data_IF_703741958172
#
_entry.id   IF_703741958172
#
_cell.length_a   1.000
_cell.length_b   1.000
_cell.length_c   1.000
_cell.angle_alpha   90.00
_cell.angle_beta   90.00
_cell.angle_gamma   90.00
#
_symmetry.space_group_name_H-M   'P 1'
#
loop_
_entity.id
_entity.type
_entity.pdbx_description
1 polymer ?
#
# COMPACT_ATOMS: atom_id res chain seq x y z
N UNK A 1 3.62 -2.64 -14.81
CA UNK A 1 4.93 -1.75 -14.54
C UNK A 1 5.55 -2.73 -12.83
N UNK A 2 6.99 -2.82 -12.48
CA UNK A 2 7.48 -3.09 -11.49
C UNK A 2 6.82 -3.56 -10.35
N UNK A 3 6.65 -4.89 -9.66
CA UNK A 3 5.93 -5.11 -8.71
C UNK A 3 6.40 -4.03 -7.26
N UNK A 4 7.40 -3.54 -7.53
CA UNK A 4 7.67 -2.81 -5.83
C UNK A 4 6.51 -1.23 -6.41
N UNK A 5 6.33 -0.95 -7.31
CA UNK A 5 5.70 0.44 -7.60
C UNK A 5 3.97 0.03 -6.88
N UNK A 6 3.75 -1.26 -7.43
CA UNK A 6 2.34 -1.74 -7.28
C UNK A 6 2.26 -1.67 -5.97
N UNK A 7 2.64 -2.63 -5.12
CA UNK A 7 3.33 -2.30 -3.96
C UNK A 7 3.48 -1.00 -3.26
N UNK A 8 4.17 -0.06 -3.31
CA UNK A 8 4.10 1.25 -2.89
C UNK A 8 2.80 1.98 -3.13
N UNK A 9 2.21 1.62 -4.27
CA UNK A 9 0.35 2.03 -4.20
C UNK A 9 -0.10 1.21 -3.63
N UNK A 10 -0.32 0.24 -2.55
CA UNK A 10 -1.03 -0.47 -1.67
C UNK A 10 -0.84 -0.09 -0.52
N UNK A 11 0.36 0.23 -0.35
CA UNK A 11 0.73 1.33 0.65
C UNK A 11 0.33 2.29 1.30
N UNK A 12 0.21 3.01 0.26
CA UNK A 12 -0.28 4.01 -0.23
C UNK A 12 -1.76 4.33 0.26
N UNK A 13 -3.00 3.44 -0.27
CA UNK A 13 -4.26 3.48 -0.48
C UNK A 13 -4.69 2.60 0.67
N UNK A 14 -3.19 1.66 1.52
CA UNK A 14 -4.40 1.76 3.04
C UNK A 14 -3.52 2.33 4.11
N UNK A 15 -2.61 3.44 3.69
CA UNK A 15 -2.58 4.58 4.93
C UNK A 15 -3.66 6.00 4.64
N UNK A 16 -4.32 6.17 2.84
CA UNK A 16 -5.41 6.71 3.03
C UNK A 16 -6.50 6.31 3.71
N UNK A 17 -6.99 4.45 3.19
CA UNK A 17 -8.24 4.10 3.89
C UNK A 17 -8.22 4.08 5.59
N UNK A 18 -6.72 4.38 6.18
CA UNK A 18 -6.62 4.20 7.98
C UNK A 18 -6.76 5.47 8.11
N UNK A 19 -6.20 6.40 7.48
CA UNK A 19 -6.29 8.07 7.57
C UNK A 19 -8.04 8.37 7.83
N UNK A 20 -8.64 8.05 6.88
CA UNK A 20 -9.99 8.31 6.63
C UNK A 20 -11.14 7.87 7.88
N UNK A 21 -10.64 6.38 8.05
CA UNK A 21 -11.31 5.70 8.87
C UNK A 21 -10.86 6.31 10.71
N UNK A 22 -9.74 7.23 10.78
CA UNK A 22 -9.56 7.76 11.96
C UNK A 22 -10.20 9.06 11.74
N UNK A 23 -10.43 10.10 10.87
CA UNK A 23 -11.14 11.15 10.70
C UNK A 23 -12.56 10.73 11.13
N UNK A 24 -13.03 9.80 10.84
CA UNK A 24 -14.45 9.75 10.47
C UNK A 24 -15.58 9.29 11.85
N UNK A 25 -14.56 8.42 12.95
CA UNK A 25 -15.11 7.38 14.01
C UNK A 25 -14.60 8.16 15.50
N UNK A 26 -16.10 8.24 15.95
CA UNK A 26 -15.46 9.51 17.25
C UNK A 26 -15.31 8.39 18.03
N UNK A 27 -14.07 9.29 19.46
CA UNK A 27 -13.48 8.21 20.08
C UNK A 27 -14.09 7.02 21.02
N UNK A 28 -14.82 7.26 21.45
CA UNK A 28 -15.63 6.34 22.26
C UNK A 28 -17.06 4.92 21.96
N UNK A 29 -16.67 4.97 20.43
CA UNK A 29 -17.35 4.18 19.27
C UNK A 29 -16.58 2.87 18.65
N UNK A 30 -15.75 2.62 20.15
CA UNK A 30 -14.24 1.93 18.74
C UNK A 30 -14.65 0.53 18.75
N UNK A 31 -16.13 0.04 18.16
CA UNK A 31 -16.27 -1.18 18.03
C UNK A 31 -15.22 -1.39 16.67
N UNK A 32 -14.89 -2.80 17.06
CA UNK A 32 -13.75 -3.57 16.15
C UNK A 32 -14.23 -3.86 14.77
N UNK A 33 -15.17 -3.48 14.22
CA UNK A 33 -15.42 -3.12 12.42
C UNK A 33 -15.10 -2.81 11.88
N UNK A 34 -13.84 -3.91 11.57
CA UNK A 34 -13.03 -3.59 10.13
C UNK A 34 -12.85 -4.18 8.79
N UNK A 35 -14.16 -4.78 8.79
CA UNK A 35 -14.57 -5.45 7.39
C UNK A 35 -14.75 -4.59 6.45
N UNK A 36 -14.96 -3.38 6.91
CA UNK A 36 -15.49 -2.43 5.24
C UNK A 36 -14.40 -1.81 5.19
N UNK A 37 -13.50 -1.19 6.56
CA UNK A 37 -12.12 -0.82 5.81
C UNK A 37 -11.24 -1.45 5.20
N UNK A 38 -11.50 -2.62 5.66
CA UNK A 38 -10.49 -3.74 5.17
C UNK A 38 -10.67 -4.21 3.28
N UNK A 39 -12.39 -4.26 3.26
CA UNK A 39 -12.77 -4.05 1.72
C UNK A 39 -12.28 -3.07 0.96
N UNK A 40 -12.26 -1.70 1.42
CA UNK A 40 -12.34 -0.64 0.93
C UNK A 40 -11.10 -0.57 0.47
N UNK A 41 -9.67 -0.73 1.64
CA UNK A 41 -8.39 -0.96 1.15
C UNK A 41 -8.36 -1.72 -0.08
N UNK A 42 -8.59 -3.33 -0.23
CA UNK A 42 -8.56 -4.32 -1.28
C UNK A 42 -9.38 -3.30 -3.05
N UNK A 43 -10.85 -2.94 -2.50
CA UNK A 43 -11.32 -2.60 -3.69
C UNK A 43 -10.55 -1.54 -4.08
N UNK A 44 -9.96 -0.44 -3.48
CA UNK A 44 -9.58 0.87 -3.92
C UNK A 44 -7.61 0.28 -4.78
N UNK A 45 -6.89 -0.61 -3.82
CA UNK A 45 -6.07 -1.09 -4.09
C UNK A 45 -5.93 -1.45 -5.80
N UNK A 46 -7.15 -1.95 -6.60
CA UNK A 46 -7.34 -2.55 -7.54
C UNK A 46 -7.47 -1.53 -9.20
N UNK A 47 -8.20 -0.30 -8.70
CA UNK A 47 -7.95 0.46 -9.55
C UNK A 47 -6.90 1.50 -9.76
N UNK A 48 -6.35 1.86 -8.69
CA UNK A 48 -4.76 2.31 -8.18
C UNK A 48 -4.02 1.62 -9.54
N UNK A 49 -4.02 0.03 -8.77
CA UNK A 49 -2.88 -0.35 -9.66
C UNK A 49 -2.80 -0.59 -11.34
N UNK A 50 -4.41 -0.45 -11.94
CA UNK A 50 -5.14 -0.90 -13.13
C UNK A 50 -4.59 0.58 -13.56
N UNK A 51 -4.82 1.90 -13.02
CA UNK A 51 -4.18 3.50 -13.49
C UNK A 51 -3.30 3.77 -13.58
N UNK A 52 -2.24 2.84 -12.65
CA UNK A 52 -0.77 2.64 -12.65
C UNK A 52 -0.21 1.90 -13.98
N UNK A 53 -0.62 0.89 -14.27
CA UNK A 53 -0.35 0.12 -15.69
C UNK A 53 -0.72 0.78 -16.52
N UNK A 54 -1.05 1.86 -16.67
CA UNK A 54 -1.74 2.40 -17.72
C UNK A 54 -1.08 3.67 -17.90
N UNK A 55 0.22 3.75 -17.38
CA UNK A 55 1.42 4.81 -17.87
C UNK A 55 2.49 3.67 -18.50
N UNK A 56 3.25 4.80 -19.71
CA UNK A 56 4.14 3.38 -20.09
C UNK A 56 5.63 3.37 -18.89
N UNK A 57 5.49 2.41 -19.31
CA UNK A 57 6.35 1.72 -17.90
C UNK A 57 7.02 0.43 -18.88
N UNK A 58 8.15 0.84 -17.78
CA UNK A 58 8.91 -0.62 -18.53
C UNK A 58 9.50 -1.39 -17.30
N UNK A 59 9.52 -2.83 -17.54
CA UNK A 59 9.68 -4.11 -16.06
C UNK A 59 11.62 -4.30 -16.07
N UNK A 60 12.68 -3.41 -16.11
CA UNK A 60 13.57 -2.76 -15.76
C UNK A 60 14.47 -4.02 -14.62
N UNK A 61 13.34 -4.10 -14.00
CA UNK A 61 13.86 -5.02 -12.81
C UNK A 61 13.86 -6.61 -13.63
N UNK A 62 13.64 -6.96 -14.25
CA UNK A 62 13.23 -8.51 -14.74
C UNK A 62 14.50 -8.46 -15.67
N UNK A 63 15.02 -7.06 -15.53
CA UNK A 63 16.25 -7.00 -16.99
C UNK A 63 17.74 -7.20 -15.86
N UNK A 64 17.99 -7.10 -14.57
CA UNK A 64 18.93 -7.21 -14.27
C UNK A 64 19.89 -8.18 -14.23
N UNK A 65 20.58 -8.04 -14.75
CA UNK A 65 21.56 -9.80 -14.76
C UNK A 65 22.66 -9.72 -13.99
N UNK A 66 22.73 -9.23 -13.01
CA UNK A 66 23.74 -9.83 -11.99
C UNK A 66 23.36 -10.86 -11.25
N UNK A 67 22.02 -11.26 -11.20
CA UNK A 67 21.56 -12.70 -10.66
C UNK A 67 21.52 -13.74 -11.70
N UNK A 68 21.61 -13.56 -12.64
CA UNK A 68 21.57 -14.60 -14.06
C UNK A 68 21.62 -15.85 -13.99
N UNK A 69 23.25 -16.13 -12.97
CA UNK A 69 23.20 -17.82 -13.01
C UNK A 69 22.41 -18.34 -11.83
N UNK A 70 21.45 -17.44 -11.06
CA UNK A 70 20.60 -18.07 -9.63
C UNK A 70 19.16 -18.75 -10.61
N UNK A 71 18.76 -20.10 -10.58
CA UNK A 71 17.23 -20.38 -11.21
C UNK A 71 16.28 -19.63 -11.04
N UNK A 72 15.58 -18.92 -11.50
CA UNK A 72 14.57 -18.02 -11.17
C UNK A 72 14.99 -16.38 -11.01
N UNK A 73 16.62 -15.70 -11.61
CA UNK A 73 17.57 -14.93 -11.83
C UNK A 73 15.70 -13.34 -11.81
N UNK A 74 15.14 -13.50 -13.00
CA UNK A 74 13.94 -12.97 -13.23
C UNK A 74 13.05 -12.13 -12.32
N UNK A 75 13.12 -13.21 -10.93
CA UNK A 75 12.03 -12.96 -10.17
C UNK A 75 12.55 -12.01 -8.80
N UNK A 76 14.27 -12.47 -8.63
CA UNK A 76 14.98 -12.03 -7.20
C UNK A 76 15.41 -10.25 -7.47
N UNK A 77 15.08 -9.56 -8.05
CA UNK A 77 15.64 -8.56 -8.50
C UNK A 77 13.82 -7.56 -7.98
N UNK A 78 13.30 -8.07 -8.83
CA UNK A 78 11.79 -7.25 -7.92
C UNK A 78 11.21 -7.72 -6.75
N UNK A 79 11.64 -8.87 -6.06
CA UNK A 79 11.56 -9.09 -4.66
C UNK A 79 12.28 -8.72 -3.77
N UNK A 80 13.48 -8.24 -4.37
CA UNK A 80 14.55 -7.95 -3.38
C UNK A 80 14.40 -6.46 -3.31
N UNK A 81 13.66 -5.83 -3.98
CA UNK A 81 13.34 -4.25 -4.34
C UNK A 81 12.05 -3.86 -3.71
N UNK A 82 11.19 -5.42 -3.18
CA UNK A 82 10.22 -4.95 -2.70
C UNK A 82 10.05 -5.30 -1.13
N UNK A 83 10.93 -5.80 -0.64
CA UNK A 83 11.61 -5.96 0.64
C UNK A 83 11.73 -4.70 1.77
N UNK A 84 11.88 -3.76 1.21
CA UNK A 84 11.80 -2.21 2.38
C UNK A 84 10.45 -1.67 2.22
N UNK A 85 9.53 -2.10 1.35
CA UNK A 85 8.26 -1.30 0.59
C UNK A 85 7.15 -2.56 1.57
N UNK A 86 7.63 -3.80 1.67
CA UNK A 86 6.92 -4.42 3.17
C UNK A 86 6.93 -3.89 4.21
N UNK A 87 8.41 -3.87 4.68
CA UNK A 87 8.92 -3.06 5.63
C UNK A 87 7.90 -1.99 6.43
N UNK A 88 8.12 -1.31 5.04
CA UNK A 88 7.49 -0.04 5.26
C UNK A 88 5.86 -0.20 5.81
N UNK A 89 5.07 -0.81 4.92
CA UNK A 89 3.51 -1.60 5.37
C UNK A 89 3.73 -1.54 6.81
N UNK A 90 4.46 -2.83 6.53
CA UNK A 90 4.14 -3.35 8.63
C UNK A 90 4.75 -2.45 9.28
N UNK A 91 5.56 -1.49 9.14
CA UNK A 91 5.87 -0.08 10.48
C UNK A 91 4.46 0.98 10.06
N UNK A 92 3.60 0.90 8.99
CA UNK A 92 2.94 2.10 9.24
C UNK A 92 1.76 1.33 9.53
N UNK A 93 1.60 0.02 10.13
CA UNK A 93 0.44 -0.55 9.73
C UNK A 93 -0.18 -0.64 11.22
N UNK A 94 0.79 -0.77 12.13
CA UNK A 94 0.61 -0.51 13.62
C UNK A 94 -0.13 -1.85 13.71
N UNK A 95 -1.24 -1.29 14.81
CA UNK A 95 -2.46 -2.22 14.80
C UNK A 95 -3.67 -2.83 13.96
N UNK A 96 -3.43 -2.46 13.11
CA UNK A 96 -4.36 -2.18 11.77
C UNK A 96 -3.86 -2.97 10.27
N UNK A 97 -3.25 -3.97 10.53
CA UNK A 97 -2.55 -4.85 9.91
C UNK A 97 -3.15 -5.46 8.90
N UNK A 98 -4.37 -6.20 9.08
CA UNK A 98 -5.35 -6.18 8.14
C UNK A 98 -5.58 -5.45 7.04
N UNK A 99 -6.35 -4.35 7.33
CA UNK A 99 -6.52 -3.18 6.40
C UNK A 99 -5.52 -2.52 5.09
N UNK A 100 -4.18 -2.58 6.06
CA UNK A 100 -2.88 -2.34 5.38
C UNK A 100 -2.44 -3.83 3.95
N UNK A 101 -2.54 -4.91 4.92
CA UNK A 101 -2.26 -6.15 4.10
C UNK A 101 -3.72 -6.07 2.84
N UNK A 102 -4.88 -5.70 3.10
CA UNK A 102 -5.98 -6.16 2.16
C UNK A 102 -5.48 -5.03 0.99
N UNK A 103 -4.91 -4.14 1.53
CA UNK A 103 -5.01 -2.72 0.71
C UNK A 103 -3.89 -3.11 -0.52
N UNK A 104 -2.55 -3.35 -0.06
CA UNK A 104 -1.84 -4.29 -0.79
C UNK A 104 -1.99 -5.36 -1.41
N UNK A 105 -2.54 -6.40 -1.15
CA UNK A 105 -3.39 -7.45 -1.80
C UNK A 105 -3.85 -7.09 -2.64
N UNK A 106 -5.09 -6.20 -2.30
CA UNK A 106 -5.61 -5.34 -3.93
C UNK A 106 -5.20 -4.89 -5.03
N UNK A 107 -3.83 -4.09 -4.71
CA UNK A 107 -3.04 -3.48 -5.31
C UNK A 107 -1.98 -4.59 -6.14
N UNK A 108 -1.80 -5.41 -5.47
CA UNK A 108 -1.30 -7.06 -6.56
C UNK A 108 -2.12 -7.94 -7.34
N UNK A 109 -3.31 -7.64 -7.43
CA UNK A 109 -5.03 -8.90 -7.36
C UNK A 109 -4.33 -8.52 -8.88
N UNK A 110 -4.36 -7.50 -9.79
CA UNK A 110 -4.25 -7.61 -11.68
C UNK A 110 -3.28 -8.55 -11.46
N UNK A 111 -1.48 -8.61 -11.04
CA UNK A 111 -0.59 -8.96 -11.72
C UNK A 111 -1.10 -10.59 -11.20
N UNK A 112 -1.37 -10.69 -10.39
CA UNK A 112 -1.49 -12.19 -9.86
C UNK A 112 -2.51 -13.03 -10.81
N UNK A 113 -3.52 -12.29 -11.24
CA UNK A 113 -4.49 -12.73 -12.29
C UNK A 113 -3.88 -12.78 -13.80
N UNK A 114 -3.08 -11.72 -13.83
CA UNK A 114 -2.26 -11.92 -15.25
C UNK A 114 -1.27 -13.28 -15.07
N UNK A 115 -0.61 -13.49 -14.07
CA UNK A 115 -0.04 -14.50 -14.04
C UNK A 115 -0.71 -15.30 -14.06
N UNK A 116 -1.41 -15.85 -13.22
CA UNK A 116 -2.59 -16.89 -13.71
C UNK A 116 -3.14 -17.19 -15.19
N UNK A 117 -3.08 -16.14 -15.93
CA UNK A 117 -3.91 -16.14 -17.00
C UNK A 117 -2.46 -16.89 -17.70
N UNK A 118 -1.21 -16.07 -18.26
CA UNK A 118 -0.02 -16.08 -19.20
C UNK A 118 0.70 -17.47 -18.45
N UNK A 119 0.48 -17.85 -17.00
CA UNK A 119 1.51 -19.28 -16.59
C UNK A 119 0.69 -20.14 -16.52
N UNK A 120 -0.71 -20.25 -15.96
CA UNK A 120 -1.28 -21.53 -15.57
C UNK A 120 -2.85 -21.61 -16.63
N UNK A 121 -2.34 -20.89 -17.68
CA UNK A 121 -3.54 -21.01 -18.58
C UNK A 121 -4.94 -21.27 -18.38
N UNK A 122 -5.27 -19.87 -17.18
CA UNK A 122 -6.33 -19.27 -16.72
C UNK A 122 -7.30 -19.16 -17.73
N UNK A 123 -8.70 -19.47 -18.01
CA UNK A 123 -9.76 -19.46 -18.91
C UNK A 123 -9.77 -17.86 -18.89
N UNK A 124 -10.07 -17.38 -20.23
CA UNK A 124 -10.65 -16.19 -20.56
C UNK A 124 -11.85 -15.55 -19.25
N UNK A 125 -12.87 -16.85 -19.45
CA UNK A 125 -13.84 -16.22 -18.91
C UNK A 125 -14.00 -16.23 -17.72
N UNK A 126 -12.45 -16.20 -16.78
CA UNK A 126 -12.43 -15.93 -15.38
C UNK A 126 -11.74 -15.39 -15.32
N UNK A 127 -10.88 -14.48 -16.04
CA UNK A 127 -10.39 -12.97 -16.30
C UNK A 127 -10.98 -11.95 -16.01
N UNK A 128 -10.82 -11.23 -14.72
CA UNK A 128 -11.65 -9.89 -14.56
C UNK A 128 -11.13 -9.10 -15.21
N UNK A 129 -9.66 -8.71 -14.97
CA UNK A 129 -9.42 -7.22 -15.75
C UNK A 129 -8.79 -7.83 -17.04
N UNK A 130 -9.68 -8.26 -18.21
CA UNK A 130 -9.00 -9.13 -19.53
C UNK A 130 -8.29 -7.80 -20.26
N UNK A 131 -8.60 -6.73 -20.25
CA UNK A 131 -7.86 -5.74 -20.81
C UNK A 131 -6.44 -5.56 -20.50
N UNK A 132 -6.04 -5.62 -19.17
CA UNK A 132 -4.62 -5.99 -18.57
C UNK A 132 -3.60 -7.07 -18.33
N UNK A 133 -4.80 -8.26 -17.94
CA UNK A 133 -4.44 -9.46 -17.63
C UNK A 133 -4.25 -10.33 -19.24
N UNK A 134 -4.85 -10.37 -20.35
CA UNK A 134 -4.63 -10.73 -21.33
C UNK A 134 -3.99 -10.10 -22.71
N UNK A 135 -3.49 -8.98 -22.21
CA UNK A 135 -2.23 -8.03 -23.20
C UNK A 135 -0.97 -8.38 -22.49
N UNK A 136 -0.45 -8.81 -23.13
CA UNK A 136 0.94 -8.94 -22.91
C UNK A 136 1.56 -7.09 -22.35
N UNK A 137 2.41 -6.66 -21.86
CA UNK A 137 2.53 -5.38 -21.35
C UNK A 137 3.78 -5.17 -23.11
N UNK A 138 2.91 -4.82 -23.82
CA UNK A 138 3.48 -4.76 -25.44
C UNK A 138 4.54 -3.10 -25.22
N UNK A 139 5.61 -2.95 -25.28
CA UNK A 139 7.07 -2.37 -25.44
C UNK A 139 6.70 -1.60 -26.70
N UNK A 140 5.88 -0.67 -26.51
CA UNK A 140 5.75 1.06 -27.69
C UNK A 140 7.04 0.86 -28.71
N UNK A 141 7.53 0.99 -29.35
CA UNK A 141 8.46 1.85 -30.19
C UNK A 141 8.67 3.07 -29.43
N UNK A 142 8.01 3.73 -28.81
CA UNK A 142 8.68 4.94 -28.24
C UNK A 142 8.97 4.67 -26.83
N UNK A 143 8.16 3.60 -25.67
CA UNK A 143 8.99 3.31 -24.51
C UNK A 143 10.55 2.54 -25.12
N UNK A 144 10.47 1.73 -26.25
CA UNK A 144 11.93 1.36 -26.39
C UNK A 144 12.91 2.16 -26.57
N UNK A 145 12.61 3.32 -27.08
CA UNK A 145 13.27 4.53 -27.51
C UNK A 145 13.84 5.50 -26.18
N UNK A 146 12.38 5.52 -25.96
CA UNK A 146 13.16 6.16 -24.52
C UNK A 146 12.67 5.45 -22.98
N UNK A 147 14.02 4.30 -23.41
CA UNK A 147 13.85 3.43 -22.08
C UNK A 147 14.43 4.00 -20.59
N UNK A 148 15.15 4.91 -20.95
CA UNK A 148 16.07 5.67 -19.63
C UNK A 148 15.06 6.50 -19.11
N UNK A 149 14.24 7.20 -19.47
CA UNK A 149 12.74 8.12 -19.32
C UNK A 149 12.04 7.52 -18.71
N UNK A 150 11.49 6.13 -19.42
CA UNK A 150 10.05 5.87 -18.64
C UNK A 150 11.22 4.88 -17.34
N UNK A 151 12.22 4.16 -17.30
CA UNK A 151 12.81 3.65 -15.78
C UNK A 151 13.08 4.95 -15.16
N UNK A 152 13.31 6.42 -15.49
CA UNK A 152 14.13 7.16 -14.36
C UNK A 152 12.62 7.73 -13.68
N UNK A 153 11.13 7.66 -14.90
CA UNK A 153 9.73 8.27 -14.46
C UNK A 153 9.64 6.93 -13.49
N UNK A 154 9.52 5.85 -13.47
CA UNK A 154 8.86 4.86 -12.69
C UNK A 154 9.67 5.11 -11.18
N UNK A 155 11.21 5.02 -11.20
CA UNK A 155 11.79 5.19 -10.20
C UNK A 155 11.48 6.47 -9.12
N UNK A 156 11.16 7.82 -10.13
CA UNK A 156 10.23 8.82 -9.16
C UNK A 156 9.03 8.66 -8.82
N UNK A 157 8.26 7.78 -9.61
CA UNK A 157 6.93 7.70 -9.35
C UNK A 157 6.77 6.51 -8.13
N UNK A 158 8.10 5.86 -7.78
CA UNK A 158 7.90 5.11 -6.60
C UNK A 158 8.28 5.57 -5.43
N UNK A 159 9.51 6.75 -5.53
CA UNK A 159 9.89 7.88 -4.52
C UNK A 159 8.62 8.52 -4.40
N UNK A 160 8.01 9.03 -5.27
CA UNK A 160 5.94 9.45 -4.82
C UNK A 160 5.60 9.13 -4.22
N UNK A 161 5.43 7.98 -4.12
CA UNK A 161 4.39 7.27 -3.74
C UNK A 161 4.73 6.39 -2.13
N UNK A 162 5.86 6.27 -2.13
CA UNK A 162 6.63 6.34 -0.69
C UNK A 162 6.86 7.41 0.14
N UNK A 163 7.13 8.67 -0.42
CA UNK A 163 7.11 9.90 0.08
C UNK A 163 5.55 10.53 0.75
N UNK A 164 4.40 10.05 -0.56
CA UNK A 164 3.42 9.86 0.07
C UNK A 164 2.72 9.25 0.79
N UNK A 165 2.80 8.17 1.35
CA UNK A 165 2.70 7.08 2.16
C UNK A 165 3.24 7.89 3.73
N UNK A 166 4.36 7.73 3.73
CA UNK A 166 5.09 8.46 4.88
C UNK A 166 4.08 9.57 5.68
N UNK A 167 3.92 10.68 4.42
CA UNK A 167 3.58 11.98 4.85
C UNK A 167 1.95 11.71 5.59
N UNK A 168 1.32 10.56 4.70
CA UNK A 168 0.10 10.22 5.31
C UNK A 168 -0.09 9.41 6.74
N UNK A 169 0.63 8.60 6.39
CA UNK A 169 1.13 7.77 7.83
C UNK A 169 1.50 8.92 9.04
N UNK A 170 2.58 10.11 9.05
CA UNK A 170 2.53 11.09 9.80
C UNK A 170 1.52 11.65 10.25
N UNK A 171 0.96 12.40 9.44
CA UNK A 171 -0.76 13.23 9.91
C UNK A 171 -1.47 11.93 10.27
N UNK A 172 -1.61 10.83 9.87
CA UNK A 172 -2.21 9.84 11.27
C UNK A 172 -1.95 9.90 12.52
N UNK A 173 -0.60 9.99 12.51
CA UNK A 173 -0.05 10.33 13.96
C UNK A 173 -0.19 11.16 14.65
N UNK A 174 -0.16 12.37 14.04
CA UNK A 174 -0.73 13.52 14.94
C UNK A 174 -1.89 13.41 15.59
N UNK A 175 -2.66 13.07 14.45
CA UNK A 175 -4.10 13.16 14.94
C UNK A 175 -4.36 12.59 15.91
N UNK A 176 -3.74 10.98 16.29
CA UNK A 176 -4.21 10.33 16.99
C UNK A 176 -3.95 11.18 18.16
N UNK A 177 -2.55 11.64 18.38
CA UNK A 177 -1.78 11.74 19.66
C UNK A 177 -2.97 13.39 19.80
N UNK A 178 -3.32 14.01 19.31
CA UNK A 178 -4.23 15.34 19.55
C UNK A 178 -4.98 15.15 19.65
N UNK A 179 -6.00 14.22 19.51
CA UNK A 179 -7.32 13.49 20.06
C UNK A 179 -6.91 12.55 21.79
N UNK A 180 -5.76 12.26 21.67
CA UNK A 180 -5.26 11.30 23.46
C UNK A 180 -4.96 12.63 24.71
N UNK A 181 -4.63 13.98 24.29
CA UNK A 181 -3.83 14.83 25.34
C UNK A 181 -5.30 15.37 25.90
N UNK A 182 -6.88 15.45 25.60
CA UNK A 182 -7.71 15.82 26.44
C UNK A 182 -8.08 14.81 27.19
N UNK A 183 -8.08 13.65 27.01
CA UNK A 183 -8.42 12.39 27.55
C UNK A 183 -7.41 12.13 29.00
N UNK A 184 -6.43 12.42 28.14
CA UNK A 184 -5.05 12.34 29.93
C UNK A 184 -5.54 13.66 30.60
N UNK A 185 -5.42 14.77 30.12
CA UNK A 185 -5.61 16.02 31.00
C UNK A 185 -7.35 16.01 32.16
N UNK A 186 -7.96 15.53 31.45
CA UNK A 186 -9.28 14.97 31.97
C UNK A 186 -8.97 13.90 33.09
N UNK A 187 -7.91 13.17 32.83
CA UNK A 187 -7.98 11.70 33.67
C UNK A 187 -7.23 12.30 34.67
N UNK A 188 -6.02 12.77 34.18
CA UNK A 188 -5.10 13.48 35.86
C UNK A 188 -5.71 14.45 36.75
N UNK A 189 -7.13 15.67 36.21
CA UNK A 189 -7.76 16.13 36.80
C UNK A 189 -8.62 15.40 38.14
N UNK A 190 -8.72 14.12 37.41
CA UNK A 190 -10.19 13.69 38.18
C UNK A 190 -9.11 12.79 39.25
N UNK A 191 -7.91 12.36 39.16
CA UNK A 191 -6.67 11.89 40.10
C UNK A 191 -6.35 12.99 41.42
N UNK A 192 -6.64 13.87 40.45
CA UNK A 192 -6.13 15.28 41.33
C UNK A 192 -6.69 15.89 42.40
N UNK A 193 -8.10 15.78 42.03
CA UNK A 193 -9.31 16.13 42.53
C UNK A 193 -9.75 15.02 43.81
N UNK A 194 -9.67 13.62 43.21
CA UNK A 194 -9.88 12.73 44.59
C UNK A 194 -8.62 12.26 45.80
N UNK A 195 -7.42 12.91 45.53
CA UNK A 195 -6.32 12.85 46.43
C UNK A 195 -6.80 14.38 47.29
N UNK A 196 -7.19 15.35 46.62
CA UNK A 196 -7.54 16.72 47.36
C UNK A 196 -8.29 16.09 48.51
N UNK A 197 -9.75 15.61 48.17
CA UNK A 197 -10.87 14.83 48.78
C UNK A 197 -10.32 14.24 50.34
N UNK A 198 -9.17 13.31 49.91
CA UNK A 198 -8.52 12.40 50.91
C UNK A 198 -8.16 13.05 52.20
N UNK A 199 -7.33 14.37 51.69
CA UNK A 199 -6.59 15.21 52.78
C UNK A 199 -7.26 16.02 53.52
N UNK A 200 -8.96 16.45 53.01
CA UNK A 200 -10.03 16.64 53.75
C UNK A 200 -11.16 16.24 54.57
N UNK A 201 -10.63 15.07 54.91
CA UNK A 201 -11.68 14.00 55.85
C UNK A 201 -10.44 13.45 56.76
#
# INVERSE_FOLDING_TARGET
MNVPVHLASGVLIGNVVLYTQNLSRPQSSRSRNTAKPTLAGFLLGIPLHILLDAFPHYNWLFSVEIFAPLPYYQIFPPLLASLPILLLAYHFAGDARLIMLSAVIGAMYPDVEKLAYLHQHLPRSLVLFRSHSCCHSHWTPWEQEYTAVVVGGEIVLLLLLIAGSSWIARKRGRYQQIRQEPALFLSNRDLTFDQEKQIFL
#
